data_IF_040025752165
#
_entry.id   IF_040025752165
#
_cell.length_a   1.000
_cell.length_b   1.000
_cell.length_c   1.000
_cell.angle_alpha   90.00
_cell.angle_beta   90.00
_cell.angle_gamma   90.00
#
_symmetry.space_group_name_H-M   'P 1'
#
loop_
_entity.id
_entity.type
_entity.pdbx_description
1 polymer ?
#
# COMPACT_ATOMS: atom_id res chain seq x y z
N UNK A 1 -20.88 72.09 -44.27
CA UNK A 1 -21.21 71.28 -43.29
C UNK A 1 -20.87 69.72 -43.32
N UNK A 2 -20.43 68.98 -43.13
CA UNK A 2 -20.13 67.73 -42.84
C UNK A 2 -21.10 66.45 -42.85
N UNK A 3 -21.73 65.43 -43.24
CA UNK A 3 -23.03 64.71 -42.67
C UNK A 3 -22.21 63.32 -42.09
N UNK A 4 -23.14 63.34 -41.02
CA UNK A 4 -23.01 61.99 -40.42
C UNK A 4 -22.05 61.20 -40.66
N UNK A 5 -21.43 60.36 -40.88
CA UNK A 5 -21.24 59.04 -40.81
C UNK A 5 -21.29 57.88 -39.61
N UNK A 6 -23.20 57.57 -39.20
CA UNK A 6 -23.15 56.89 -38.41
C UNK A 6 -24.23 55.10 -39.16
N UNK A 7 -23.27 55.09 -39.59
CA UNK A 7 -23.64 52.96 -39.56
C UNK A 7 -22.53 52.41 -39.03
N UNK A 8 -21.84 52.00 -38.16
CA UNK A 8 -20.86 51.38 -37.70
C UNK A 8 -21.82 49.82 -38.15
N UNK A 9 -21.60 49.08 -39.27
CA UNK A 9 -21.74 47.88 -40.18
C UNK A 9 -20.81 46.92 -38.50
N UNK A 10 -21.37 46.39 -37.66
CA UNK A 10 -20.93 45.30 -37.21
C UNK A 10 -20.88 43.79 -37.47
N UNK A 11 -19.49 44.04 -38.14
CA UNK A 11 -19.47 42.25 -38.98
C UNK A 11 -19.63 41.30 -37.53
N UNK A 12 -20.57 40.54 -37.71
CA UNK A 12 -20.97 39.34 -37.65
C UNK A 12 -20.19 38.18 -37.98
N UNK A 13 -18.83 38.23 -37.40
CA UNK A 13 -18.02 36.65 -38.00
C UNK A 13 -18.76 35.81 -38.52
N UNK A 14 -19.01 34.93 -39.82
CA UNK A 14 -19.25 34.11 -40.52
C UNK A 14 -19.37 32.84 -40.02
N UNK A 15 -20.22 31.97 -39.90
CA UNK A 15 -19.42 30.55 -39.17
C UNK A 15 -18.28 30.02 -40.24
N UNK A 16 -17.77 30.33 -41.13
CA UNK A 16 -16.64 30.08 -41.77
C UNK A 16 -15.28 30.42 -41.17
N UNK A 17 -15.68 31.66 -41.03
CA UNK A 17 -14.66 32.82 -40.27
C UNK A 17 -14.19 32.36 -38.67
N UNK A 18 -15.40 31.94 -38.32
CA UNK A 18 -15.34 31.51 -36.67
C UNK A 18 -14.88 30.07 -36.71
N UNK A 19 -14.86 29.23 -37.31
CA UNK A 19 -13.99 27.80 -37.67
C UNK A 19 -12.86 27.97 -37.62
N UNK A 20 -12.08 29.05 -38.73
CA UNK A 20 -11.25 28.92 -38.68
C UNK A 20 -10.02 29.84 -38.02
N UNK A 21 -11.05 30.44 -36.76
CA UNK A 21 -10.24 31.22 -36.22
C UNK A 21 -10.04 30.41 -34.57
N UNK A 22 -10.87 29.67 -34.33
CA UNK A 22 -11.09 28.50 -33.21
C UNK A 22 -10.00 27.46 -33.83
N UNK A 23 -9.72 26.93 -35.46
CA UNK A 23 -9.01 26.12 -35.23
C UNK A 23 -7.13 26.93 -35.30
N UNK A 24 -7.44 27.94 -35.28
CA UNK A 24 -5.87 28.74 -35.79
C UNK A 24 -5.39 28.92 -33.75
N UNK A 25 -6.62 29.11 -32.85
CA UNK A 25 -6.27 29.12 -31.97
C UNK A 25 -5.88 27.66 -31.55
N UNK A 26 -6.62 27.17 -31.69
CA UNK A 26 -6.04 25.45 -31.37
C UNK A 26 -4.60 24.95 -31.52
N UNK A 27 -4.32 25.68 -33.46
CA UNK A 27 -3.31 25.34 -33.50
C UNK A 27 -1.73 26.17 -32.71
N UNK A 28 -2.36 27.66 -32.42
CA UNK A 28 -1.37 28.07 -31.58
C UNK A 28 -1.07 27.42 -30.06
N UNK A 29 -2.10 27.15 -29.76
CA UNK A 29 -1.95 26.15 -28.13
C UNK A 29 -1.42 25.82 -28.13
N UNK A 30 -1.58 24.35 -29.26
CA UNK A 30 -0.62 23.30 -29.71
C UNK A 30 0.72 23.08 -29.74
N UNK A 31 0.71 24.76 -30.64
CA UNK A 31 2.30 25.08 -30.96
C UNK A 31 3.20 25.61 -29.73
N UNK A 32 2.80 26.19 -28.58
CA UNK A 32 3.04 26.69 -27.15
C UNK A 32 3.24 25.90 -26.79
N UNK A 33 2.32 24.57 -26.44
CA UNK A 33 2.54 23.45 -25.52
C UNK A 33 3.21 21.85 -26.21
N UNK A 34 4.21 22.28 -27.45
CA UNK A 34 4.35 21.27 -28.03
C UNK A 34 4.96 20.36 -27.08
N UNK A 35 6.49 20.60 -26.58
CA UNK A 35 7.05 19.79 -25.72
C UNK A 35 5.97 19.26 -24.95
N UNK A 36 5.16 19.63 -24.14
CA UNK A 36 4.55 18.82 -22.76
C UNK A 36 3.43 17.65 -23.69
N UNK A 37 3.23 18.17 -24.83
CA UNK A 37 1.90 17.18 -25.29
C UNK A 37 2.84 16.19 -26.11
N UNK A 38 4.05 16.28 -26.75
CA UNK A 38 5.04 15.46 -27.16
C UNK A 38 5.50 14.23 -25.85
N UNK A 39 5.61 14.87 -24.80
CA UNK A 39 5.73 14.09 -23.59
C UNK A 39 4.70 13.15 -23.25
N UNK A 40 3.68 14.33 -23.01
CA UNK A 40 2.41 13.58 -22.68
C UNK A 40 2.06 12.05 -23.70
N UNK A 41 2.54 12.44 -24.81
CA UNK A 41 2.47 11.07 -25.91
C UNK A 41 2.77 10.49 -25.80
N UNK A 42 4.34 10.53 -25.14
CA UNK A 42 5.36 9.25 -25.16
C UNK A 42 4.96 8.91 -23.55
N UNK A 43 4.70 9.42 -22.61
CA UNK A 43 3.83 8.87 -21.36
C UNK A 43 2.47 7.84 -21.98
N UNK A 44 1.78 7.98 -22.49
CA UNK A 44 0.43 7.58 -23.28
C UNK A 44 1.23 6.32 -24.27
N UNK A 45 2.20 6.64 -24.92
CA UNK A 45 2.65 5.36 -25.75
C UNK A 45 3.47 4.15 -24.73
N UNK A 46 4.46 4.25 -23.72
CA UNK A 46 4.47 3.79 -22.75
C UNK A 46 3.57 3.34 -21.87
N UNK A 47 2.77 3.71 -21.61
CA UNK A 47 1.40 3.37 -20.99
C UNK A 47 0.68 1.66 -22.00
N UNK A 48 0.62 2.25 -23.35
CA UNK A 48 0.18 1.61 -24.30
C UNK A 48 1.12 0.30 -24.79
N UNK A 49 2.06 0.93 -24.84
CA UNK A 49 3.32 -1.09 -25.02
C UNK A 49 3.11 -1.46 -23.55
N UNK A 50 3.24 -0.78 -22.44
CA UNK A 50 3.37 -1.66 -21.31
C UNK A 50 1.57 -2.52 -20.97
N UNK A 51 1.05 -2.23 -21.90
CA UNK A 51 -0.26 -3.26 -21.65
C UNK A 51 -1.30 -1.72 -20.56
N UNK A 52 -0.97 -0.89 -19.64
CA UNK A 52 -1.51 -0.61 -18.88
C UNK A 52 -2.57 0.30 -19.49
N UNK A 53 -2.47 0.90 -20.12
CA UNK A 53 -3.59 1.66 -21.27
C UNK A 53 -4.92 0.39 -21.38
N UNK A 54 -4.42 -0.86 -21.84
CA UNK A 54 -5.49 -1.44 -22.44
C UNK A 54 -5.79 -2.37 -21.24
N UNK A 55 -5.45 -2.42 -19.31
CA UNK A 55 -6.18 -2.93 -18.74
C UNK A 55 -6.68 -1.87 -18.09
N UNK A 56 -6.60 -0.33 -18.06
CA UNK A 56 -7.26 0.68 -17.83
C UNK A 56 -8.63 0.92 -18.51
N UNK A 57 -8.59 0.62 -20.03
CA UNK A 57 -9.67 0.64 -20.56
C UNK A 57 -10.24 -0.78 -20.51
N UNK A 58 -9.51 -2.04 -20.03
CA UNK A 58 -10.57 -2.91 -20.00
C UNK A 58 -11.22 -2.79 -18.86
N UNK A 59 -10.68 -2.49 -17.36
CA UNK A 59 -11.14 -2.35 -16.54
C UNK A 59 -12.41 -1.21 -16.35
N UNK A 60 -12.32 -0.17 -16.90
CA UNK A 60 -13.59 0.77 -18.05
C UNK A 60 -14.66 -0.01 -18.59
N UNK A 61 -14.16 -0.53 -19.40
CA UNK A 61 -15.43 -1.69 -20.07
C UNK A 61 -16.10 -2.17 -19.32
N UNK A 62 -15.32 -2.77 -17.81
CA UNK A 62 -15.96 -3.96 -17.34
C UNK A 62 -16.43 -3.28 -16.21
N UNK A 63 -16.54 -1.89 -15.83
CA UNK A 63 -17.08 -1.47 -14.76
C UNK A 63 -18.22 -1.49 -14.03
N UNK A 64 -19.51 -2.29 -14.86
CA UNK A 64 -20.77 -2.84 -13.92
C UNK A 64 -20.21 -4.25 -13.89
N UNK A 65 -19.30 -5.25 -14.45
CA UNK A 65 -19.53 -6.48 -14.48
C UNK A 65 -18.27 -6.64 -12.70
N UNK A 66 -17.58 -5.74 -12.80
CA UNK A 66 -17.14 -5.80 -11.58
C UNK A 66 -17.24 -4.72 -10.42
N UNK A 67 -17.71 -3.50 -10.72
CA UNK A 67 -18.60 -3.00 -9.52
C UNK A 67 -19.45 -3.87 -9.40
N UNK A 68 -20.36 -4.62 -9.64
CA UNK A 68 -21.51 -5.06 -9.05
C UNK A 68 -21.24 -6.71 -8.12
N UNK A 69 -20.52 -7.14 -9.43
CA UNK A 69 -19.72 -8.45 -8.63
C UNK A 69 -18.77 -8.14 -6.91
N UNK A 70 -17.65 -7.42 -7.37
CA UNK A 70 -16.82 -6.80 -6.40
C UNK A 70 -17.86 -5.97 -5.10
N UNK A 71 -18.28 -5.46 -5.58
CA UNK A 71 -19.49 -4.50 -4.01
C UNK A 71 -20.07 -5.28 -3.86
N UNK A 72 -20.59 -6.59 -4.23
CA UNK A 72 -21.47 -6.94 -3.55
C UNK A 72 -20.63 -8.23 -2.89
N UNK A 73 -19.90 -8.86 -3.05
CA UNK A 73 -18.56 -9.52 -2.52
C UNK A 73 -17.98 -8.65 -1.05
N UNK A 74 -17.43 -7.30 -1.34
CA UNK A 74 -16.90 -6.70 -0.35
C UNK A 74 -18.27 -6.25 0.84
N UNK A 75 -19.24 -5.88 0.08
CA UNK A 75 -20.37 -5.74 1.33
C UNK A 75 -21.08 -7.33 2.08
N UNK A 76 -20.29 -8.13 1.54
CA UNK A 76 -20.48 -9.64 2.44
C UNK A 76 -19.45 -9.19 3.45
N UNK A 77 -20.03 -9.39 4.91
CA UNK A 77 -19.41 -8.77 6.51
C UNK A 77 -17.87 -9.63 6.23
N UNK A 78 -17.51 -10.82 5.81
CA UNK A 78 -16.35 -11.07 5.53
C UNK A 78 -15.37 -10.23 5.23
N UNK A 79 -16.01 -9.32 4.44
CA UNK A 79 -14.44 -8.15 3.43
C UNK A 79 -14.24 -7.33 3.97
N UNK A 80 -15.40 -7.00 4.94
CA UNK A 80 -15.14 -5.82 6.01
C UNK A 80 -14.35 -5.72 6.87
N UNK A 81 -14.75 -7.51 7.78
CA UNK A 81 -14.36 -7.86 8.62
C UNK A 81 -12.96 -7.94 8.30
N UNK A 82 -12.46 -8.24 7.05
CA UNK A 82 -10.95 -8.27 6.71
C UNK A 82 -10.31 -7.25 6.22
N UNK A 83 -10.75 -6.33 5.90
CA UNK A 83 -10.28 -4.33 5.95
C UNK A 83 -10.01 -3.96 7.30
N UNK A 84 -11.28 -4.07 8.27
CA UNK A 84 -11.16 -4.04 9.57
C UNK A 84 -9.97 -4.27 10.47
N UNK A 85 -9.46 -5.97 9.93
CA UNK A 85 -8.84 -6.45 10.72
C UNK A 85 -7.31 -6.40 10.47
N UNK A 86 -7.32 -6.56 9.14
CA UNK A 86 -6.18 -5.94 8.47
C UNK A 86 -5.62 -4.04 8.78
N UNK A 87 -6.08 -3.42 8.80
CA UNK A 87 -6.09 -2.29 9.43
C UNK A 87 -5.74 -2.34 10.93
N UNK A 88 -6.54 -2.86 11.81
CA UNK A 88 -5.96 -2.96 13.18
C UNK A 88 -4.95 -3.32 13.50
N UNK A 89 -4.30 -4.33 12.80
CA UNK A 89 -3.33 -5.05 12.39
C UNK A 89 -2.43 -4.48 11.92
N UNK A 90 -2.47 -3.49 10.86
CA UNK A 90 -1.16 -2.59 11.06
C UNK A 90 -1.29 -1.10 11.92
N UNK A 91 -2.06 -0.89 12.42
CA UNK A 91 -1.80 0.10 13.19
C UNK A 91 -1.16 -0.48 14.56
N UNK A 92 -1.66 -1.62 14.88
CA UNK A 92 -1.17 -2.44 16.31
C UNK A 92 0.71 -2.08 15.91
N UNK A 93 1.06 -3.13 14.60
CA UNK A 93 2.21 -2.98 14.30
C UNK A 93 3.10 -1.65 14.50
N UNK A 94 2.46 -0.61 13.65
CA UNK A 94 2.66 0.96 13.57
C UNK A 94 3.20 1.22 15.23
N UNK A 95 2.43 0.83 16.68
CA UNK A 95 2.83 1.28 17.54
C UNK A 95 3.73 0.07 18.44
N UNK A 96 4.03 -0.62 17.75
CA UNK A 96 5.78 -1.33 18.55
C UNK A 96 6.64 -0.54 18.33
N UNK A 97 7.41 -0.24 19.32
CA UNK A 97 8.79 -0.09 19.07
C UNK A 97 9.27 -0.99 18.13
N UNK A 98 10.32 -0.33 17.38
CA UNK A 98 10.71 -0.76 16.37
C UNK A 98 12.36 -1.63 17.19
N UNK A 99 12.66 -1.34 18.12
CA UNK A 99 14.36 -2.07 18.44
C UNK A 99 13.58 -3.06 19.25
N UNK A 100 12.32 -2.23 19.93
CA UNK A 100 11.99 -3.92 20.85
C UNK A 100 11.45 -4.83 20.17
N UNK A 101 10.99 -4.58 18.99
CA UNK A 101 10.41 -5.68 18.20
C UNK A 101 11.62 -6.19 17.39
N UNK A 102 12.32 -5.47 16.87
CA UNK A 102 13.54 -6.67 16.47
C UNK A 102 14.36 -7.25 17.41
N UNK A 103 14.79 -7.02 18.86
CA UNK A 103 15.24 -7.16 19.82
C UNK A 103 14.39 -8.85 20.41
N UNK A 104 13.24 -8.69 20.04
CA UNK A 104 12.28 -9.98 20.25
C UNK A 104 12.21 -10.79 19.01
N UNK A 105 12.25 -10.36 17.71
CA UNK A 105 12.23 -10.65 16.67
C UNK A 105 13.83 -12.26 16.45
N UNK A 106 14.77 -11.10 16.73
CA UNK A 106 16.26 -11.40 16.96
C UNK A 106 16.43 -12.41 17.66
N UNK A 107 15.42 -12.07 18.95
CA UNK A 107 16.01 -13.50 19.77
C UNK A 107 15.14 -14.76 19.55
N UNK A 108 13.62 -14.51 18.94
CA UNK A 108 13.34 -16.11 18.77
C UNK A 108 14.03 -16.43 17.26
N UNK A 109 14.67 -15.73 16.53
CA UNK A 109 15.25 -16.67 15.42
C UNK A 109 16.42 -16.94 15.57
N UNK A 110 17.55 -16.57 16.89
CA UNK A 110 18.59 -17.13 17.55
C UNK A 110 18.04 -18.53 18.28
N UNK A 111 16.79 -18.52 18.68
CA UNK A 111 16.21 -19.63 19.41
C UNK A 111 16.02 -20.75 18.47
N UNK A 112 15.68 -20.74 17.56
CA UNK A 112 15.44 -21.46 16.56
C UNK A 112 16.60 -22.02 15.73
N UNK A 113 17.22 -21.12 15.31
CA UNK A 113 18.53 -21.51 15.30
C UNK A 113 19.28 -22.42 15.45
N UNK A 114 19.28 -22.36 17.37
CA UNK A 114 20.02 -22.93 17.94
C UNK A 114 19.02 -24.56 18.45
N UNK A 115 17.86 -24.13 17.55
CA UNK A 115 17.09 -25.35 18.38
C UNK A 115 17.16 -26.53 17.57
N UNK A 116 17.70 -26.12 15.92
CA UNK A 116 17.93 -26.69 14.92
C UNK A 116 19.15 -27.06 14.30
N UNK A 117 20.54 -26.69 15.15
CA UNK A 117 21.54 -26.65 15.55
C UNK A 117 21.51 -28.69 16.44
N UNK A 118 22.30 -29.19 15.44
CA UNK A 118 22.47 -30.55 15.93
C UNK A 118 23.78 -30.51 16.97
N UNK A 119 23.63 -30.76 18.70
CA UNK A 119 24.40 -30.73 19.19
C UNK A 119 25.83 -31.51 19.13
N UNK A 120 26.98 -30.99 18.44
CA UNK A 120 27.83 -31.50 18.47
C UNK A 120 28.56 -31.71 19.68
N UNK A 121 28.84 -30.99 20.62
CA UNK A 121 28.97 -31.95 22.05
C UNK A 121 28.53 -33.03 22.48
N UNK A 122 26.91 -33.23 22.29
CA UNK A 122 26.55 -34.31 23.61
C UNK A 122 26.14 -35.39 22.30
N UNK A 123 26.27 -36.95 22.74
CA UNK A 123 26.61 -37.92 21.85
C UNK A 123 24.60 -38.16 22.19
N UNK A 124 24.11 -38.34 21.41
CA UNK A 124 22.39 -39.22 21.22
C UNK A 124 21.95 -39.63 22.55
N UNK A 125 22.26 -38.51 23.55
CA UNK A 125 21.77 -39.08 24.74
C UNK A 125 20.43 -38.27 24.92
N UNK A 126 20.01 -39.04 25.21
CA UNK A 126 18.24 -37.60 25.62
C UNK A 126 18.79 -37.44 27.00
N UNK A 127 18.47 -35.93 27.29
CA UNK A 127 18.67 -35.44 28.72
C UNK A 127 17.50 -36.19 29.40
N UNK A 128 18.60 -36.84 31.09
CA UNK A 128 17.88 -37.23 32.13
C UNK A 128 17.08 -36.02 32.81
N UNK A 129 16.01 -36.43 33.45
CA UNK A 129 15.26 -35.63 34.73
C UNK A 129 16.47 -34.22 35.44
N UNK A 130 17.71 -34.89 35.66
CA UNK A 130 18.50 -34.11 36.17
C UNK A 130 19.13 -33.31 35.58
N UNK A 131 19.40 -33.57 34.04
CA UNK A 131 19.69 -32.72 33.58
C UNK A 131 18.88 -31.37 32.79
N UNK A 132 17.63 -31.87 33.25
CA UNK A 132 16.72 -30.41 32.42
C UNK A 132 16.39 -29.65 33.58
N UNK A 133 16.58 -30.30 35.38
CA UNK A 133 16.85 -29.43 36.18
C UNK A 133 18.17 -29.21 36.30
N UNK A 134 19.18 -29.34 35.44
CA UNK A 134 20.24 -28.45 35.67
C UNK A 134 20.15 -27.04 34.68
N UNK A 135 19.09 -27.33 33.51
CA UNK A 135 19.09 -26.83 32.62
C UNK A 135 18.29 -25.58 32.48
N UNK A 136 17.54 -25.70 33.57
CA UNK A 136 15.94 -25.09 34.16
C UNK A 136 17.12 -24.19 34.84
N UNK A 137 18.17 -24.10 35.74
CA UNK A 137 18.55 -23.21 36.20
C UNK A 137 19.78 -22.17 35.57
N UNK A 138 19.81 -22.98 34.01
CA UNK A 138 20.92 -22.05 33.59
C UNK A 138 20.63 -20.63 33.81
N UNK A 139 21.67 -19.23 34.02
CA UNK A 139 21.45 -18.00 33.87
C UNK A 139 20.18 -17.82 32.49
N UNK A 140 20.63 -18.33 31.26
CA UNK A 140 20.16 -17.98 30.16
C UNK A 140 18.59 -18.56 29.77
N UNK A 141 18.49 -19.78 30.01
CA UNK A 141 17.21 -20.32 30.51
C UNK A 141 16.03 -19.85 31.28
N UNK A 142 16.67 -19.14 32.30
CA UNK A 142 16.01 -18.26 33.38
C UNK A 142 15.59 -17.35 33.35
N UNK A 143 16.26 -16.17 32.27
CA UNK A 143 16.08 -14.85 32.23
C UNK A 143 14.99 -14.81 30.32
N UNK A 144 14.79 -16.11 29.85
CA UNK A 144 14.08 -16.04 28.91
C UNK A 144 12.43 -16.68 29.71
N UNK A 145 12.55 -17.50 30.55
CA UNK A 145 11.43 -17.64 30.99
C UNK A 145 10.78 -16.50 32.12
N UNK A 146 11.81 -15.73 32.81
CA UNK A 146 11.21 -14.46 33.35
C UNK A 146 10.76 -13.52 32.21
N UNK A 147 11.25 -13.35 31.14
CA UNK A 147 10.90 -12.35 30.35
C UNK A 147 9.53 -13.21 29.63
N UNK A 148 9.13 -14.16 29.69
CA UNK A 148 7.51 -14.76 29.44
C UNK A 148 6.99 -14.63 30.62
N UNK A 149 7.46 -14.92 31.60
CA UNK A 149 5.94 -14.77 33.12
C UNK A 149 5.94 -13.29 33.04
N UNK A 150 6.81 -12.03 32.53
CA UNK A 150 6.93 -10.75 32.40
C UNK A 150 5.84 -10.49 31.38
N UNK A 151 5.74 -10.90 30.48
CA UNK A 151 4.95 -10.83 28.82
C UNK A 151 3.38 -11.13 29.39
N UNK A 152 3.10 -12.65 30.14
CA UNK A 152 2.32 -13.10 30.73
C UNK A 152 1.23 -11.84 32.09
N UNK A 153 2.25 -11.68 32.77
CA UNK A 153 2.11 -10.49 33.22
C UNK A 153 1.16 -9.57 33.00
N UNK A 154 2.03 -8.79 32.19
CA UNK A 154 2.00 -7.73 31.40
C UNK A 154 0.38 -7.71 30.83
N UNK A 155 -0.45 -8.82 30.26
CA UNK A 155 -1.33 -9.41 29.35
C UNK A 155 -2.20 -8.98 30.41
N UNK A 156 -1.97 -9.83 31.36
CA UNK A 156 -3.06 -10.27 32.57
C UNK A 156 -3.28 -8.77 33.20
N UNK A 157 -3.21 -7.89 33.14
CA UNK A 157 -2.55 -6.98 34.29
C UNK A 157 -3.76 -5.37 32.86
N UNK A 158 -3.33 -5.71 31.67
CA UNK A 158 -3.92 -5.40 30.91
C UNK A 158 -5.65 -5.68 30.40
N UNK A 159 -5.65 -7.43 31.07
CA UNK A 159 -6.97 -7.23 30.86
C UNK A 159 -7.71 -7.09 31.72
N UNK A 160 -7.25 -7.20 32.75
CA UNK A 160 -7.95 -6.69 34.83
C UNK A 160 -8.41 -5.51 34.69
N UNK A 161 -8.13 -4.44 33.69
CA UNK A 161 -8.00 -2.63 33.77
C UNK A 161 -9.66 -2.98 33.01
N UNK A 162 -10.05 -3.59 32.47
CA UNK A 162 -11.83 -3.45 32.00
C UNK A 162 -12.87 -4.22 32.99
#
# INVERSE_FOLDING_TARGET
MAKATTTIEKRVPTQAEQEAEALQEVMSAVAKNKDALLTFLDVLGELHESGALDMAHGALKSRHQIGVIGMNQLNKSGAQNMIKNGMNTMQFLAQLDPNKLQTMLGAVASGVDNAVQPDAERPQKKPGLFDLFKQMRDPQVTSSIGMMLNFLRGMGAAKGRE
#
